data_IF_505320894511
#
_entry.id   IF_505320894511
#
_cell.length_a   1.000
_cell.length_b   1.000
_cell.length_c   1.000
_cell.angle_alpha   90.00
_cell.angle_beta   90.00
_cell.angle_gamma   90.00
#
_symmetry.space_group_name_H-M   'P 1'
#
loop_
_entity.id
_entity.type
_entity.pdbx_description
1 polymer ?
#
# COMPACT_ATOMS: atom_id res chain seq x y z
N UNK A 1 -10.43 -10.25 12.65
CA UNK A 1 -11.39 -10.21 11.38
C UNK A 1 -10.67 -11.38 10.09
N UNK A 2 -11.87 -11.89 9.98
CA UNK A 2 -10.98 -13.30 8.65
C UNK A 2 -11.65 -12.83 7.12
N UNK A 3 -10.53 -13.05 6.65
CA UNK A 3 -10.64 -12.33 5.44
C UNK A 3 -12.04 -12.63 4.47
N UNK A 4 -12.29 -14.23 4.94
CA UNK A 4 -13.61 -15.16 4.14
C UNK A 4 -14.53 -14.36 4.21
N UNK A 5 -14.71 -13.97 5.73
CA UNK A 5 -16.02 -13.32 5.64
C UNK A 5 -16.35 -11.79 5.75
N UNK A 6 -15.37 -11.37 4.61
CA UNK A 6 -15.43 -9.54 4.28
C UNK A 6 -16.25 -10.15 2.86
N UNK A 7 -16.76 -9.51 2.01
CA UNK A 7 -17.48 -9.53 1.02
C UNK A 7 -15.92 -8.50 0.06
N UNK A 8 -15.94 -9.08 -1.20
CA UNK A 8 -15.10 -8.44 -1.89
C UNK A 8 -16.00 -7.34 -3.18
N UNK A 9 -17.18 -7.03 -3.18
CA UNK A 9 -18.28 -6.88 -3.76
C UNK A 9 -18.39 -5.43 -2.98
N UNK A 10 -18.95 -4.09 -3.81
CA UNK A 10 -18.92 -3.13 -2.77
C UNK A 10 -20.41 -3.23 -2.64
N UNK A 11 -20.79 -2.58 -1.60
CA UNK A 11 -22.79 -2.63 -0.74
C UNK A 11 -23.18 -2.59 -2.07
N UNK A 12 -24.80 -3.14 -1.93
CA UNK A 12 -25.73 -3.25 -3.00
C UNK A 12 -26.15 -1.96 -2.66
N UNK A 13 -26.20 -0.86 -1.96
CA UNK A 13 -27.11 0.42 -1.95
C UNK A 13 -26.18 1.74 -2.34
N UNK A 14 -25.05 1.15 -3.42
CA UNK A 14 -24.07 2.41 -3.55
C UNK A 14 -24.39 2.31 -5.25
N UNK A 15 -24.92 3.44 -5.40
CA UNK A 15 -25.02 3.91 -7.24
C UNK A 15 -23.82 4.67 -7.40
N UNK A 16 -23.12 3.75 -8.37
CA UNK A 16 -21.86 3.99 -9.08
C UNK A 16 -21.48 5.50 -9.19
N UNK A 17 -22.17 6.32 -9.99
CA UNK A 17 -22.00 7.66 -10.35
C UNK A 17 -21.79 8.42 -8.67
N UNK A 18 -22.52 8.33 -7.79
CA UNK A 18 -22.89 9.05 -6.18
C UNK A 18 -21.54 8.26 -5.99
N UNK A 19 -20.78 7.42 -5.94
CA UNK A 19 -19.65 7.03 -5.16
C UNK A 19 -18.72 7.97 -6.14
N UNK A 20 -18.32 7.66 -7.34
CA UNK A 20 -17.60 8.91 -8.36
C UNK A 20 -17.31 9.99 -8.03
N UNK A 21 -18.77 10.94 -7.96
CA UNK A 21 -18.92 12.35 -7.14
C UNK A 21 -18.39 12.55 -5.47
N UNK A 22 -18.57 11.48 -4.88
CA UNK A 22 -17.68 11.55 -3.58
C UNK A 22 -16.54 11.28 -3.42
N UNK A 23 -15.96 11.03 -4.30
CA UNK A 23 -14.51 10.44 -4.56
C UNK A 23 -13.87 11.49 -5.17
N UNK A 24 -14.13 12.58 -5.96
CA UNK A 24 -13.57 13.32 -6.27
C UNK A 24 -13.98 14.55 -5.60
N UNK A 25 -14.49 14.51 -4.08
CA UNK A 25 -14.78 15.29 -3.01
C UNK A 25 -14.03 14.74 -1.94
N UNK A 26 -13.96 13.59 -2.09
CA UNK A 26 -12.36 13.27 -1.21
C UNK A 26 -11.09 13.99 -1.76
N UNK A 27 -10.55 13.60 -2.77
CA UNK A 27 -9.42 13.94 -3.57
C UNK A 27 -9.35 15.77 -3.56
N UNK A 28 -10.68 16.68 -3.63
CA UNK A 28 -10.20 18.00 -3.63
C UNK A 28 -9.83 17.84 -1.89
N UNK A 29 -10.66 17.49 -0.66
CA UNK A 29 -10.41 17.41 0.40
C UNK A 29 -8.91 17.01 0.85
N UNK A 30 -8.74 16.06 -0.17
CA UNK A 30 -6.77 15.27 0.23
C UNK A 30 -5.77 16.27 -0.34
N UNK A 31 -6.42 16.53 -1.31
CA UNK A 31 -5.02 17.73 -2.16
C UNK A 31 -5.20 19.10 -0.88
N UNK A 32 -6.18 19.45 0.01
CA UNK A 32 -6.03 20.70 0.89
C UNK A 32 -5.29 20.24 1.76
N UNK A 33 -5.89 19.17 2.45
CA UNK A 33 -5.27 18.56 3.76
C UNK A 33 -3.82 18.35 3.59
N UNK A 34 -3.42 17.77 2.42
CA UNK A 34 -1.65 17.30 1.78
C UNK A 34 -1.00 18.95 2.30
N UNK A 35 -1.29 19.80 1.24
CA UNK A 35 -0.53 21.28 1.27
C UNK A 35 -0.56 21.52 3.06
N UNK A 36 -1.84 21.34 4.20
CA UNK A 36 -1.33 21.78 5.16
C UNK A 36 -0.26 21.02 5.77
N UNK A 37 -0.47 19.45 5.73
CA UNK A 37 0.50 18.50 5.84
C UNK A 37 1.98 18.77 5.88
N UNK A 38 2.07 19.19 4.16
CA UNK A 38 3.64 20.05 3.66
C UNK A 38 3.96 21.23 4.50
N UNK A 39 2.93 21.94 4.80
CA UNK A 39 2.98 23.64 5.32
C UNK A 39 4.10 23.65 6.82
N UNK A 40 2.90 22.02 7.60
CA UNK A 40 2.72 22.60 8.95
C UNK A 40 4.32 21.76 9.50
N UNK A 41 4.62 20.81 8.40
CA UNK A 41 5.79 19.81 8.92
C UNK A 41 5.59 18.84 10.15
N UNK A 42 4.81 18.81 10.75
CA UNK A 42 4.58 18.22 12.24
C UNK A 42 4.33 16.86 11.95
N UNK A 43 3.92 15.94 11.43
CA UNK A 43 3.38 14.71 10.42
C UNK A 43 3.91 14.33 9.94
N UNK A 44 4.05 13.13 9.42
CA UNK A 44 4.35 12.78 7.80
C UNK A 44 3.33 11.18 7.47
N UNK A 45 2.78 11.11 6.96
CA UNK A 45 1.80 9.81 6.82
C UNK A 45 2.00 8.88 5.51
N UNK A 46 2.94 7.30 6.21
CA UNK A 46 2.93 6.35 5.19
C UNK A 46 1.81 5.52 5.20
N UNK A 47 1.41 5.31 3.69
CA UNK A 47 0.45 4.44 3.66
C UNK A 47 0.89 3.59 2.57
N UNK A 48 1.13 1.88 2.95
CA UNK A 48 1.07 0.62 3.05
C UNK A 48 -0.04 0.08 1.85
N UNK A 49 -0.03 0.28 1.01
CA UNK A 49 -1.28 -0.82 -0.28
C UNK A 49 -0.23 -2.71 -0.36
N UNK A 50 -1.00 -2.85 0.18
CA UNK A 50 -0.86 -4.60 0.03
C UNK A 50 -2.43 -4.93 -0.57
N UNK A 51 -2.12 -6.31 -1.67
CA UNK A 51 -3.12 -6.99 -2.23
C UNK A 51 -2.73 -8.09 -3.16
N UNK A 52 -3.56 -8.80 -3.63
CA UNK A 52 -3.11 -10.10 -4.46
C UNK A 52 -2.60 -9.18 -5.65
N UNK A 53 -1.92 -9.55 -6.67
CA UNK A 53 -2.14 -9.28 -8.14
C UNK A 53 -3.01 -9.39 -9.09
N UNK A 54 -3.06 -7.60 -9.67
CA UNK A 54 -4.24 -7.05 -10.27
C UNK A 54 -5.60 -6.72 -9.54
N UNK A 55 -4.97 -6.74 -7.78
CA UNK A 55 -6.20 -6.11 -6.81
C UNK A 55 -6.42 -4.63 -6.89
N UNK A 56 -5.56 -3.85 -7.73
CA UNK A 56 -6.05 -2.64 -8.71
C UNK A 56 -4.96 -1.68 -7.66
N UNK A 57 -4.00 -2.28 -7.15
CA UNK A 57 -3.44 -0.98 -6.32
C UNK A 57 -2.44 0.01 -7.16
N UNK A 58 -2.49 0.10 -8.36
CA UNK A 58 -1.60 0.90 -9.07
C UNK A 58 -3.01 2.06 -9.39
N UNK A 59 -3.87 1.35 -10.02
CA UNK A 59 -4.85 2.12 -9.93
C UNK A 59 -5.53 2.96 -9.34
N UNK A 60 -5.09 2.22 -7.71
CA UNK A 60 -6.05 3.09 -7.04
C UNK A 60 -5.01 4.29 -6.28
N UNK A 61 -3.70 4.05 -6.53
CA UNK A 61 -2.44 4.97 -6.42
C UNK A 61 -3.01 6.27 -7.64
N UNK A 62 -2.65 5.46 -8.66
CA UNK A 62 -3.80 6.83 -9.90
C UNK A 62 -4.68 7.48 -9.48
N UNK A 63 -5.64 6.97 -9.11
CA UNK A 63 -7.24 7.78 -9.53
C UNK A 63 -7.18 8.39 -7.89
N UNK A 64 -6.79 7.84 -6.58
CA UNK A 64 -7.50 8.64 -5.19
C UNK A 64 -6.22 9.98 -5.24
N UNK A 65 -4.89 9.97 -5.85
CA UNK A 65 -3.50 10.46 -5.41
C UNK A 65 -3.29 11.63 -6.69
N UNK A 66 -4.38 11.63 -7.64
CA UNK A 66 -4.18 12.81 -8.84
C UNK A 66 -4.41 14.24 -8.75
N UNK A 67 -4.88 14.36 -7.69
CA UNK A 67 -5.04 15.83 -7.41
C UNK A 67 -3.97 16.30 -6.00
N UNK A 68 -2.71 15.35 -6.15
CA UNK A 68 -1.65 16.10 -4.91
C UNK A 68 -0.54 16.39 -5.58
N UNK A 69 -0.21 17.18 -4.80
CA UNK A 69 1.05 18.43 -5.44
C UNK A 69 2.19 17.55 -5.21
N UNK A 70 2.87 16.94 -6.40
CA UNK A 70 3.75 15.81 -6.15
C UNK A 70 5.14 16.56 -5.78
N UNK A 71 5.00 17.47 -4.87
CA UNK A 71 6.25 17.98 -4.12
C UNK A 71 5.95 17.26 -2.66
N UNK A 72 4.68 17.19 -2.75
CA UNK A 72 4.61 16.26 -1.14
C UNK A 72 4.33 15.05 -1.20
N UNK A 73 4.24 14.34 -2.45
CA UNK A 73 4.21 12.51 -2.21
C UNK A 73 4.96 12.24 -3.01
N UNK A 74 5.44 10.67 -2.25
CA UNK A 74 5.82 10.07 -3.24
C UNK A 74 5.84 8.62 -2.67
N UNK A 75 5.76 7.86 -4.48
CA UNK A 75 5.54 6.51 -4.43
C UNK A 75 6.25 5.54 -4.48
N UNK A 76 6.52 4.92 -3.78
CA UNK A 76 7.73 3.32 -4.14
C UNK A 76 7.15 2.21 -4.20
N UNK A 77 7.43 2.03 -5.30
CA UNK A 77 6.99 0.19 -5.60
C UNK A 77 8.28 -0.56 -4.99
N UNK A 78 7.71 -1.53 -4.22
CA UNK A 78 8.41 -2.53 -3.92
C UNK A 78 8.67 -4.05 -4.81
N UNK A 79 9.87 -4.32 -5.00
CA UNK A 79 10.20 -6.12 -5.91
C UNK A 79 11.04 -6.49 -5.18
N UNK A 80 11.31 -7.73 -6.07
CA UNK A 80 12.16 -8.72 -4.84
C UNK A 80 13.49 -7.80 -4.61
N UNK A 81 14.38 -8.47 -3.15
CA UNK A 81 15.18 -7.75 -2.77
C UNK A 81 16.48 -8.03 -3.93
N UNK A 82 17.68 -6.59 -4.07
CA UNK A 82 18.25 -6.99 -4.90
C UNK A 82 19.51 -7.78 -4.10
N UNK A 83 20.88 -7.61 -4.77
CA UNK A 83 22.14 -8.55 -4.32
C UNK A 83 22.37 -7.91 -3.07
N UNK A 84 22.36 -6.32 -3.05
CA UNK A 84 22.42 -5.99 -1.62
C UNK A 84 21.81 -5.75 -0.69
N UNK A 85 20.50 -5.27 -1.00
CA UNK A 85 19.29 -5.48 -0.10
C UNK A 85 19.26 -6.74 0.38
N UNK A 86 19.51 -7.96 0.34
CA UNK A 86 19.70 -9.37 1.08
C UNK A 86 20.48 -9.24 1.74
N UNK A 87 22.34 -8.86 1.98
CA UNK A 87 23.09 -8.57 2.35
C UNK A 87 22.70 -7.95 4.06
N UNK A 88 21.04 -7.24 4.15
CA UNK A 88 21.26 -6.31 5.61
C UNK A 88 19.49 -6.96 5.86
N UNK A 89 19.24 -6.51 6.82
CA UNK A 89 18.18 -7.01 7.26
C UNK A 89 16.77 -6.15 6.28
N UNK A 90 15.49 -7.25 6.78
CA UNK A 90 14.65 -6.99 5.76
C UNK A 90 13.76 -5.62 5.73
N UNK A 91 13.89 -4.89 7.33
CA UNK A 91 13.40 -4.07 7.52
C UNK A 91 14.34 -2.37 6.83
N UNK A 92 15.80 -2.94 6.76
CA UNK A 92 17.07 -1.65 6.03
C UNK A 92 16.36 -0.88 5.24
N UNK A 93 15.96 -1.91 4.08
CA UNK A 93 16.09 -1.28 2.67
C UNK A 93 14.48 -0.15 2.91
N UNK A 94 13.49 -0.85 3.63
CA UNK A 94 12.25 -0.10 3.62
C UNK A 94 12.41 1.24 4.61
N UNK A 95 13.08 1.05 5.78
CA UNK A 95 13.26 2.18 6.79
C UNK A 95 14.07 3.55 5.84
N UNK A 96 14.86 3.49 4.52
CA UNK A 96 15.44 4.64 3.77
C UNK A 96 14.20 5.27 3.06
N UNK A 97 12.86 4.44 2.57
CA UNK A 97 11.71 4.92 2.37
C UNK A 97 10.76 5.22 3.34
N UNK A 98 11.23 5.59 4.51
CA UNK A 98 10.33 6.29 5.20
C UNK A 98 9.87 7.76 4.92
N UNK A 99 8.97 8.88 5.54
CA UNK A 99 8.60 9.41 4.96
C UNK A 99 8.79 10.56 5.43
N UNK A 100 9.71 11.90 5.83
CA UNK A 100 10.23 13.03 6.52
C UNK A 100 8.53 13.74 6.50
N UNK A 101 9.10 14.42 7.83
CA UNK A 101 7.85 15.59 8.08
C UNK A 101 7.28 16.26 6.74
N UNK A 102 5.71 16.24 6.96
CA UNK A 102 5.35 16.83 6.05
C UNK A 102 4.64 16.13 4.45
N UNK A 103 5.71 15.17 4.26
CA UNK A 103 5.57 14.33 2.92
C UNK A 103 4.27 12.61 3.60
N UNK A 104 3.31 12.66 2.19
CA UNK A 104 2.75 11.46 2.26
C UNK A 104 3.84 10.41 1.25
N UNK A 105 3.83 9.19 2.27
CA UNK A 105 4.67 8.22 1.16
C UNK A 105 3.82 7.49 0.99
N UNK A 106 4.25 6.40 -0.47
CA UNK A 106 3.14 5.43 -1.09
C UNK A 106 4.18 4.52 -1.14
N UNK A 107 3.72 3.22 -0.28
CA UNK A 107 4.26 1.77 -0.35
C UNK A 107 3.39 1.24 -1.49
N UNK A 108 3.61 1.30 -2.55
CA UNK A 108 3.11 -0.42 -3.18
C UNK A 108 3.48 -1.60 -2.95
N UNK A 109 3.23 -2.54 -3.08
CA UNK A 109 4.00 -3.59 -1.99
C UNK A 109 4.65 -2.99 -0.47
N UNK A 110 4.92 -3.47 0.45
CA UNK A 110 6.21 -3.39 2.00
C UNK A 110 6.71 -4.27 2.43
N UNK A 111 7.13 -3.88 3.48
CA UNK A 111 7.72 -5.11 4.26
C UNK A 111 7.03 -6.22 4.93
N UNK A 112 5.36 -6.00 4.52
CA UNK A 112 4.88 -7.02 4.54
C UNK A 112 5.47 -8.42 3.40
N UNK A 113 5.95 -8.09 2.22
CA UNK A 113 6.44 -9.49 1.43
C UNK A 113 7.33 -10.31 1.97
N UNK A 114 8.29 -9.62 2.74
CA UNK A 114 9.06 -10.57 3.67
C UNK A 114 8.30 -11.51 4.53
N UNK A 115 7.20 -11.42 4.97
CA UNK A 115 6.31 -12.21 5.35
C UNK A 115 5.56 -13.23 5.04
N UNK A 116 4.66 -12.24 3.95
CA UNK A 116 3.73 -12.95 2.57
C UNK A 116 4.15 -14.32 1.84
N UNK A 117 5.55 -13.07 0.94
CA UNK A 117 6.03 -14.42 0.16
C UNK A 117 7.07 -15.72 0.81
N UNK A 118 7.60 -15.66 1.71
CA UNK A 118 8.53 -16.66 2.56
C UNK A 118 7.38 -17.74 3.39
N UNK A 119 6.18 -17.26 3.55
CA UNK A 119 5.23 -18.19 4.15
C UNK A 119 4.60 -18.82 2.85
N UNK A 120 4.45 -18.27 1.92
CA UNK A 120 3.52 -19.18 0.84
C UNK A 120 4.57 -20.09 0.09
N UNK A 121 6.41 -20.15 -0.24
CA UNK A 121 7.16 -20.36 -0.53
C UNK A 121 7.44 -21.31 0.37
N UNK A 122 7.53 -21.78 1.76
CA UNK A 122 7.80 -22.69 2.68
C UNK A 122 9.43 -22.42 2.79
N UNK A 123 10.03 -20.50 2.68
CA UNK A 123 11.12 -20.49 2.90
C UNK A 123 11.66 -20.10 4.15
N UNK A 124 10.76 -19.89 4.96
CA UNK A 124 11.16 -19.53 6.47
C UNK A 124 10.11 -20.54 7.67
N UNK A 125 11.04 -20.77 8.27
CA UNK A 125 10.10 -21.58 9.52
C UNK A 125 8.45 -20.63 10.25
N UNK A 126 7.58 -21.19 10.80
CA UNK A 126 6.32 -20.19 11.31
C UNK A 126 7.24 -19.47 12.15
N UNK A 127 7.74 -20.04 13.24
CA UNK A 127 8.30 -19.64 14.05
C UNK A 127 9.15 -18.02 13.60
N UNK A 128 9.94 -18.32 12.72
CA UNK A 128 10.48 -16.82 11.74
C UNK A 128 9.64 -16.10 11.59
N UNK A 129 8.69 -15.99 10.82
CA UNK A 129 7.18 -15.26 10.73
C UNK A 129 6.85 -14.56 11.26
N UNK A 130 6.40 -15.65 12.64
CA UNK A 130 5.84 -14.45 13.66
C UNK A 130 7.18 -13.66 14.08
N UNK A 131 8.36 -13.85 14.48
CA UNK A 131 9.55 -13.19 14.63
C UNK A 131 9.56 -11.43 13.37
N UNK A 132 9.60 -11.73 12.19
CA UNK A 132 9.07 -11.00 11.30
C UNK A 132 8.31 -10.04 11.97
N UNK A 133 7.09 -10.41 12.19
CA UNK A 133 5.49 -10.32 12.30
C UNK A 133 5.91 -9.22 13.33
N UNK A 134 6.98 -9.39 14.82
CA UNK A 134 7.31 -8.80 15.43
C UNK A 134 7.99 -7.81 15.17
N UNK A 135 9.19 -7.46 14.85
CA UNK A 135 9.56 -6.86 14.21
C UNK A 135 9.03 -5.51 13.76
N UNK A 136 7.92 -5.71 12.49
CA UNK A 136 7.03 -5.21 11.63
C UNK A 136 6.28 -4.46 12.90
N UNK A 137 5.57 -4.48 13.75
CA UNK A 137 4.69 -4.24 14.94
C UNK A 137 5.70 -3.62 15.26
N UNK A 138 7.22 -3.71 15.76
CA UNK A 138 8.05 -2.72 16.77
C UNK A 138 8.78 -1.24 15.99
N UNK A 139 8.98 -1.85 14.37
CA UNK A 139 9.22 -0.59 13.54
C UNK A 139 7.94 0.30 13.38
N UNK A 140 6.97 -0.20 13.07
CA UNK A 140 6.19 1.06 12.65
C UNK A 140 5.48 1.52 14.22
N UNK A 141 5.32 1.00 15.80
CA UNK A 141 5.62 1.63 16.44
C UNK A 141 6.85 2.56 16.63
N UNK A 142 7.69 2.25 16.50
CA UNK A 142 9.12 3.03 16.51
C UNK A 142 8.97 4.44 15.58
N UNK A 143 8.22 4.09 13.87
CA UNK A 143 8.17 5.77 13.44
C UNK A 143 7.49 6.39 13.88
N UNK A 144 6.04 6.39 14.66
CA UNK A 144 5.34 6.67 14.94
C UNK A 144 5.77 7.84 16.12
N UNK A 145 6.26 6.61 17.16
CA UNK A 145 7.00 7.30 18.32
C UNK A 145 8.42 8.93 18.26
N UNK A 146 9.20 8.24 17.47
CA UNK A 146 10.26 8.80 16.83
C UNK A 146 9.74 10.86 16.16
N UNK A 147 9.33 10.28 15.25
CA UNK A 147 8.59 11.47 13.88
C UNK A 147 7.30 11.36 13.79
N UNK A 148 6.67 11.01 14.61
CA UNK A 148 4.46 10.86 14.55
C UNK A 148 4.61 10.83 13.16
N UNK A 149 4.92 9.86 12.50
CA UNK A 149 4.77 8.81 11.26
C UNK A 149 3.18 8.08 11.20
N UNK A 150 2.60 9.00 10.97
CA UNK A 150 1.24 8.04 10.76
C UNK A 150 0.76 7.24 9.98
N UNK A 151 0.36 5.37 9.88
CA UNK A 151 0.83 4.80 9.14
C UNK A 151 -0.52 4.28 8.91
N UNK A 152 -1.22 3.80 7.93
CA UNK A 152 -2.28 3.95 6.78
C UNK A 152 -1.96 2.76 6.18
N UNK A 153 -2.61 1.18 7.09
CA UNK A 153 -2.66 0.38 5.94
C UNK A 153 -4.02 -0.38 4.88
N UNK A 154 -3.61 -0.65 3.84
CA UNK A 154 -4.60 -0.87 2.67
C UNK A 154 -4.61 -2.43 2.16
N UNK A 155 -5.70 -3.62 2.37
CA UNK A 155 -5.41 -4.62 1.81
C UNK A 155 -6.64 -4.46 0.56
N UNK A 156 -6.21 -4.31 -0.49
CA UNK A 156 -7.27 -4.46 -1.35
C UNK A 156 -7.68 -5.72 -1.40
N UNK A 157 -8.84 -5.82 -1.30
CA UNK A 157 -9.40 -7.78 -1.43
C UNK A 157 -10.74 -7.87 -2.51
N UNK A 158 -9.88 -8.56 -3.16
CA UNK A 158 -10.69 -9.22 -4.57
C UNK A 158 -10.80 -10.94 -4.44
N UNK A 159 -11.91 -11.05 -5.29
CA UNK A 159 -12.40 -12.68 -4.96
C UNK A 159 -11.14 -13.36 -5.93
N UNK A 160 -11.02 -15.04 -6.10
CA UNK A 160 -10.20 -15.83 -7.28
C UNK A 160 -10.46 -15.28 -8.56
N UNK A 161 -12.41 -15.12 -8.43
CA UNK A 161 -13.00 -15.06 -9.97
C UNK A 161 -12.53 -13.70 -10.52
N UNK A 162 -12.53 -12.75 -10.03
CA UNK A 162 -12.16 -11.23 -10.24
C UNK A 162 -10.82 -11.45 -10.59
N UNK A 163 -9.41 -11.42 -9.91
CA UNK A 163 -8.68 -12.03 -10.10
C UNK A 163 -7.73 -12.48 -11.38
N UNK A 164 -8.76 -13.75 -11.75
CA UNK A 164 -8.39 -14.54 -13.35
C UNK A 164 -8.91 -13.80 -14.01
N UNK A 165 -10.33 -13.08 -13.85
CA UNK A 165 -10.70 -12.04 -14.93
C UNK A 165 -9.76 -11.04 -15.52
N UNK A 166 -9.60 -10.25 -14.53
CA UNK A 166 -8.27 -9.48 -14.85
C UNK A 166 -7.61 -9.78 -15.05
N UNK A 167 -6.57 -10.70 -14.73
CA UNK A 167 -5.32 -11.65 -15.52
C UNK A 167 -5.74 -11.87 -17.14
N UNK A 168 -6.66 -12.22 -17.62
CA UNK A 168 -6.96 -13.05 -18.90
C UNK A 168 -7.18 -11.65 -19.49
N UNK A 169 -7.86 -9.99 -19.18
CA UNK A 169 -8.17 -9.27 -19.40
C UNK A 169 -7.14 -8.35 -20.05
N UNK A 170 -6.04 -8.65 -19.04
CA UNK A 170 -4.40 -8.13 -19.54
C UNK A 170 -4.16 -9.00 -20.62
N UNK A 171 -3.97 -10.10 -20.69
CA UNK A 171 -3.46 -11.13 -21.98
C UNK A 171 -4.11 -10.63 -22.87
N UNK A 172 -5.26 -10.27 -23.09
CA UNK A 172 -6.14 -10.14 -24.35
C UNK A 172 -6.30 -8.66 -24.65
N UNK A 173 -5.16 -7.68 -24.24
CA UNK A 173 -4.97 -6.20 -24.23
C UNK A 173 -3.88 -6.14 -24.55
N UNK A 174 -3.24 -5.89 -26.27
CA UNK A 174 -1.72 -5.75 -26.14
C UNK A 174 -1.16 -4.71 -25.86
N UNK A 175 -1.59 -3.22 -25.00
CA UNK A 175 -1.34 -2.49 -24.56
C UNK A 175 -1.03 -2.84 -22.88
N UNK A 176 -1.03 -3.75 -22.40
CA UNK A 176 -0.97 -4.67 -21.06
C UNK A 176 0.34 -5.51 -20.87
N UNK A 177 0.01 -6.05 -22.06
CA UNK A 177 1.60 -7.63 -22.25
C UNK A 177 2.73 -7.06 -21.80
N UNK A 178 3.36 -5.63 -21.36
CA UNK A 178 4.53 -5.71 -20.77
C UNK A 178 4.91 -5.97 -19.60
#
# INVERSE_FOLDING_TARGET
MRLKEIDTLPPKDKLKEEVIQKTEEYIKNLSYLQEKLYALKKHSILIILQGVDTAGKDSTIKHVFAGINPQGCYVKSWSIPNSEEIQFDFLWRIHKYVPPKGMIYIHNRSHYEDVIMPKIQGTLSDKRIEERMESIRDFEKHLFREKGTVILKFFLHISKEEQLKRIQERISDPDKNW
#
